data_IF_933173270389
#
_entry.id   IF_933173270389
#
_cell.length_a   1.000
_cell.length_b   1.000
_cell.length_c   1.000
_cell.angle_alpha   90.00
_cell.angle_beta   90.00
_cell.angle_gamma   90.00
#
_symmetry.space_group_name_H-M   'P 1'
#
loop_
_entity.id
_entity.type
_entity.pdbx_description
1 polymer ?
#
# COMPACT_ATOMS: atom_id res chain seq x y z
N UNK A 1 -15.04 7.62 9.91
CA UNK A 1 -15.58 7.56 9.07
C UNK A 1 -15.06 9.48 8.46
N UNK A 2 -15.04 9.56 7.28
CA UNK A 2 -14.84 10.56 6.68
C UNK A 2 -15.60 11.36 5.50
N UNK A 3 -16.26 12.09 5.37
CA UNK A 3 -16.56 12.78 3.72
C UNK A 3 -15.43 12.75 3.11
N UNK A 4 -14.38 13.53 3.67
CA UNK A 4 -13.12 14.12 2.65
C UNK A 4 -11.95 13.31 3.28
N UNK A 5 -11.44 11.91 2.93
CA UNK A 5 -10.43 11.37 3.17
C UNK A 5 -9.39 12.37 2.75
N UNK A 6 -8.90 12.48 1.73
CA UNK A 6 -8.42 13.68 1.05
C UNK A 6 -7.74 14.66 2.65
N UNK A 7 -8.83 15.57 3.11
CA UNK A 7 -8.81 16.33 3.77
C UNK A 7 -7.81 16.22 4.96
N UNK A 8 -8.31 15.04 5.57
CA UNK A 8 -8.32 14.71 6.79
C UNK A 8 -6.79 14.38 6.75
N UNK A 9 -6.22 13.47 5.52
CA UNK A 9 -4.81 12.87 5.66
C UNK A 9 -3.64 14.02 5.66
N UNK A 10 -4.56 14.95 4.72
CA UNK A 10 -3.43 16.15 4.87
C UNK A 10 -3.60 16.79 6.15
N UNK A 11 -4.48 16.70 6.57
CA UNK A 11 -4.38 17.72 8.42
C UNK A 11 -3.25 16.72 9.07
N UNK A 12 -3.54 15.20 9.02
CA UNK A 12 -2.81 14.28 9.68
C UNK A 12 -1.30 14.50 9.06
N UNK A 13 -1.24 14.69 8.01
CA UNK A 13 0.42 14.86 7.71
C UNK A 13 0.98 16.36 7.79
N UNK A 14 0.58 17.12 7.94
CA UNK A 14 1.03 18.83 8.86
C UNK A 14 1.22 18.21 10.38
N UNK A 15 0.73 17.62 11.07
CA UNK A 15 1.44 16.88 12.54
C UNK A 15 2.89 16.30 12.55
N UNK A 16 3.20 15.70 11.52
CA UNK A 16 4.17 14.37 10.91
C UNK A 16 5.52 15.32 9.95
N UNK A 17 5.02 16.67 10.34
CA UNK A 17 6.45 17.39 9.57
C UNK A 17 7.79 17.09 10.14
N UNK A 18 8.89 16.69 9.35
CA UNK A 18 10.37 16.11 9.29
C UNK A 18 10.94 17.11 8.46
N UNK A 19 11.99 17.47 9.35
CA UNK A 19 13.16 18.34 8.80
C UNK A 19 13.88 17.66 8.01
N UNK A 20 14.47 18.38 6.15
CA UNK A 20 15.09 17.91 5.17
C UNK A 20 16.20 17.90 5.20
N UNK A 21 17.06 16.73 5.73
CA UNK A 21 18.56 16.51 5.79
C UNK A 21 19.42 16.27 4.44
N UNK A 22 20.57 16.46 4.54
CA UNK A 22 21.00 16.09 3.02
C UNK A 22 21.80 14.04 3.31
N UNK A 23 21.63 13.72 2.46
CA UNK A 23 22.00 12.26 2.50
C UNK A 23 21.11 11.30 3.10
N UNK A 24 20.21 11.55 3.31
CA UNK A 24 18.38 10.80 3.87
C UNK A 24 18.01 9.89 2.91
N UNK A 25 17.82 8.56 3.14
CA UNK A 25 16.44 8.24 1.93
C UNK A 25 15.47 9.13 1.60
N UNK A 26 15.00 8.86 0.55
CA UNK A 26 13.96 9.59 0.06
C UNK A 26 12.97 9.26 1.19
N UNK A 27 12.25 8.28 1.25
CA UNK A 27 11.50 7.42 2.81
C UNK A 27 11.76 7.69 3.75
N UNK A 28 11.33 8.50 4.88
CA UNK A 28 12.02 8.83 5.99
C UNK A 28 10.82 8.49 7.26
N UNK A 29 9.44 8.14 6.80
CA UNK A 29 8.59 8.07 7.55
C UNK A 29 7.12 8.35 7.08
N UNK A 30 5.89 8.11 7.49
CA UNK A 30 4.53 8.58 6.68
C UNK A 30 3.95 7.55 6.68
N UNK A 31 2.61 8.09 6.10
CA UNK A 31 1.80 6.94 5.70
C UNK A 31 1.91 6.01 4.52
N UNK A 32 1.64 4.78 4.94
CA UNK A 32 1.98 3.84 3.61
C UNK A 32 0.65 3.19 3.78
N UNK A 33 0.06 2.65 2.49
CA UNK A 33 -0.89 1.46 2.31
C UNK A 33 -1.67 1.93 0.65
N UNK A 34 -2.91 1.72 0.76
CA UNK A 34 -3.26 1.60 -0.41
C UNK A 34 -4.63 2.44 0.12
N UNK A 35 -4.80 3.00 -1.87
CA UNK A 35 -6.18 3.66 -2.29
C UNK A 35 -6.84 2.63 -3.21
N UNK A 36 -8.32 2.54 -2.68
CA UNK A 36 -8.75 1.49 -3.81
C UNK A 36 -9.05 2.32 -5.41
N UNK A 37 -9.38 2.11 -6.05
CA UNK A 37 -9.70 2.49 -7.56
C UNK A 37 -10.58 3.69 -7.02
N UNK A 38 -11.78 3.05 -6.73
CA UNK A 38 -12.63 4.04 -6.52
C UNK A 38 -12.62 4.73 -5.43
N UNK A 39 -11.69 5.26 -4.74
CA UNK A 39 -11.61 6.45 -4.36
C UNK A 39 -11.19 7.77 -4.73
N UNK A 40 -11.50 7.18 -6.70
CA UNK A 40 -11.08 8.78 -7.48
C UNK A 40 -12.40 9.70 -6.83
N UNK A 41 -13.43 8.58 -6.54
CA UNK A 41 -14.78 9.53 -6.29
C UNK A 41 -14.38 10.75 -5.35
N UNK A 42 -14.05 10.72 -4.63
CA UNK A 42 -13.61 11.90 -3.84
C UNK A 42 -12.77 12.51 -3.89
N UNK A 43 -12.40 12.81 -5.33
CA UNK A 43 -11.95 14.14 -6.16
C UNK A 43 -12.44 14.17 -7.55
N UNK A 44 -13.06 13.51 -8.36
CA UNK A 44 -13.80 13.74 -9.53
C UNK A 44 -15.52 13.45 -9.36
N UNK A 45 -16.17 14.08 -8.94
CA UNK A 45 -17.67 14.40 -8.56
C UNK A 45 -18.28 13.93 -9.62
N UNK A 46 -17.73 13.65 -11.43
CA UNK A 46 -18.31 13.19 -12.20
C UNK A 46 -18.29 11.77 -11.98
N UNK A 47 -17.90 10.99 -11.46
CA UNK A 47 -17.70 9.64 -10.96
C UNK A 47 -18.45 9.39 -10.18
N UNK A 48 -19.55 9.84 -9.33
CA UNK A 48 -19.79 9.82 -8.36
C UNK A 48 -20.62 8.30 -7.88
N UNK A 49 -21.12 7.47 -8.96
CA UNK A 49 -21.84 6.27 -9.12
C UNK A 49 -20.86 5.48 -8.77
N UNK A 50 -21.25 4.57 -7.89
CA UNK A 50 -20.62 3.42 -7.23
C UNK A 50 -21.16 1.85 -7.65
N UNK A 51 -19.96 1.20 -8.58
CA UNK A 51 -20.56 0.03 -7.88
C UNK A 51 -20.62 -0.82 -6.95
N UNK A 52 -21.59 -1.82 -6.80
CA UNK A 52 -21.86 -2.75 -6.01
C UNK A 52 -20.37 -3.07 -5.10
N UNK A 53 -20.24 -2.96 -3.59
CA UNK A 53 -19.14 -3.54 -2.86
C UNK A 53 -19.49 -4.78 -2.31
N UNK A 54 -19.38 -5.71 -2.96
CA UNK A 54 -19.28 -7.29 -2.67
C UNK A 54 -18.11 -7.50 -1.78
N UNK A 55 -17.12 -6.85 -1.58
CA UNK A 55 -15.83 -7.35 -0.95
C UNK A 55 -15.92 -6.63 0.15
N UNK A 56 -16.24 -5.39 0.56
CA UNK A 56 -16.46 -4.35 1.81
C UNK A 56 -15.17 -4.21 2.00
N UNK A 57 -13.98 -3.73 1.20
CA UNK A 57 -12.87 -3.62 1.48
C UNK A 57 -12.65 -1.86 1.68
N UNK A 58 -12.33 -1.50 2.37
CA UNK A 58 -12.06 0.18 2.65
C UNK A 58 -11.25 0.77 1.48
N UNK A 59 -12.39 1.96 0.92
CA UNK A 59 -11.48 2.64 0.06
C UNK A 59 -10.00 3.40 0.49
N UNK A 60 -9.77 3.37 1.89
CA UNK A 60 -8.11 4.13 1.92
C UNK A 60 -8.24 3.22 3.24
N UNK A 61 -6.99 2.53 2.99
CA UNK A 61 -6.16 1.94 4.16
C UNK A 61 -4.77 2.11 4.32
N UNK A 62 -4.49 2.76 5.66
CA UNK A 62 -3.09 3.69 5.15
C UNK A 62 -2.85 3.18 6.92
N UNK A 63 -1.46 2.94 6.88
CA UNK A 63 -0.37 2.91 8.37
C UNK A 63 0.10 4.39 8.37
N UNK A 64 0.37 5.02 9.38
CA UNK A 64 2.08 5.40 10.17
C UNK A 64 2.86 4.65 9.97
N UNK A 65 3.60 4.67 9.60
CA UNK A 65 5.14 4.63 10.23
C UNK A 65 6.09 5.72 10.24
N UNK A 66 6.87 5.56 11.33
CA UNK A 66 7.50 6.34 12.23
C UNK A 66 8.95 5.94 12.09
N UNK A 67 9.51 4.47 12.33
CA UNK A 67 10.29 3.70 12.23
C UNK A 67 10.23 2.96 10.43
N UNK A 68 11.81 3.26 10.45
CA UNK A 68 11.79 2.92 8.95
C UNK A 68 13.47 2.23 8.82
N UNK A 69 13.78 0.89 8.05
CA UNK A 69 14.63 0.29 7.99
C UNK A 69 15.11 0.58 6.47
N UNK A 70 16.19 1.74 5.76
CA UNK A 70 16.25 1.72 4.78
C UNK A 70 17.60 0.60 3.88
N UNK A 71 17.72 -0.08 2.62
CA UNK A 71 18.42 -0.70 2.32
C UNK A 71 18.85 0.32 1.03
N UNK A 72 20.63 0.66 1.17
CA UNK A 72 21.05 1.24 0.49
C UNK A 72 21.98 0.22 -0.41
N UNK A 73 21.02 -0.46 -1.96
CA UNK A 73 21.81 -1.37 -2.25
C UNK A 73 23.25 -0.48 -3.01
N UNK A 74 23.33 0.81 -3.12
CA UNK A 74 25.19 1.56 -4.08
C UNK A 74 25.85 1.72 -3.18
N UNK A 75 25.64 2.15 -1.84
CA UNK A 75 26.44 2.13 -0.58
C UNK A 75 26.45 0.91 0.32
N UNK A 76 25.90 -0.11 -0.17
CA UNK A 76 25.59 -1.50 1.08
C UNK A 76 25.73 -0.86 2.23
N UNK A 77 24.92 0.00 2.66
CA UNK A 77 24.17 0.39 3.87
C UNK A 77 22.85 -0.13 4.43
N UNK A 78 22.73 -0.23 5.73
CA UNK A 78 21.27 -0.38 6.11
C UNK A 78 20.78 1.22 7.00
N UNK A 79 20.00 1.91 6.53
CA UNK A 79 20.04 3.16 7.40
C UNK A 79 18.65 2.78 8.22
N UNK A 80 18.97 2.74 9.75
CA UNK A 80 18.05 2.68 10.18
C UNK A 80 17.18 4.42 11.05
N UNK A 81 15.70 4.47 10.79
CA UNK A 81 15.51 5.90 10.76
C UNK A 81 14.27 5.95 11.82
N UNK A 82 14.48 6.75 12.63
CA UNK A 82 13.13 6.61 13.76
C UNK A 82 12.42 8.21 13.93
N UNK A 83 11.76 8.77 13.87
CA UNK A 83 11.04 9.88 13.93
C UNK A 83 10.46 9.94 15.29
N UNK A 84 10.95 10.73 15.99
CA UNK A 84 10.63 11.31 17.25
C UNK A 84 9.27 12.50 17.20
N UNK A 85 8.63 12.45 18.34
CA UNK A 85 7.31 13.82 18.49
C UNK A 85 8.44 14.46 19.49
N UNK A 86 8.03 15.75 18.57
CA UNK A 86 9.10 17.10 19.18
C UNK A 86 7.83 18.08 20.30
N UNK A 87 7.08 17.13 21.37
CA UNK A 87 5.90 17.03 21.94
C UNK A 87 6.36 16.74 23.27
N UNK A 88 6.62 16.96 24.21
CA UNK A 88 7.28 16.70 25.65
C UNK A 88 8.45 16.83 25.38
N UNK A 89 9.14 15.61 26.33
CA UNK A 89 10.52 15.77 26.79
C UNK A 89 11.45 15.23 25.73
N UNK A 90 12.28 16.00 24.97
CA UNK A 90 12.51 15.69 23.69
C UNK A 90 13.88 14.67 24.11
N UNK A 91 14.49 15.31 25.23
CA UNK A 91 15.73 14.20 25.79
C UNK A 91 15.16 13.12 26.04
N UNK A 92 14.43 12.75 26.89
CA UNK A 92 13.84 11.03 26.55
C UNK A 92 13.85 10.69 26.01
N UNK A 93 12.74 10.55 24.73
CA UNK A 93 12.72 10.40 23.73
C UNK A 93 13.68 10.04 22.66
N UNK A 94 14.91 11.00 22.77
CA UNK A 94 15.54 11.05 22.49
C UNK A 94 16.54 9.29 22.57
N UNK A 95 16.77 9.50 23.63
CA UNK A 95 17.57 8.69 25.00
C UNK A 95 16.54 6.84 24.63
N UNK A 96 15.53 7.05 24.50
CA UNK A 96 14.62 5.86 24.18
C UNK A 96 14.74 5.50 22.51
N UNK A 97 15.06 6.59 21.68
CA UNK A 97 15.12 5.88 20.20
C UNK A 97 16.82 5.23 19.88
N UNK A 98 17.42 5.99 20.89
CA UNK A 98 18.81 5.09 20.44
C UNK A 98 18.57 3.49 21.22
N UNK A 99 18.17 3.95 22.39
CA UNK A 99 17.80 1.67 22.60
C UNK A 99 16.97 1.45 21.56
N UNK A 100 16.18 1.70 20.87
CA UNK A 100 15.35 1.30 20.05
C UNK A 100 16.42 1.27 18.52
N UNK A 101 17.20 1.97 17.95
CA UNK A 101 17.77 1.84 17.44
C UNK A 101 18.69 0.35 17.44
N UNK A 102 19.29 0.19 18.54
CA UNK A 102 20.11 -0.58 18.57
C UNK A 102 19.42 -2.30 18.82
N UNK A 103 18.15 -1.67 19.62
CA UNK A 103 17.53 -3.29 19.31
C UNK A 103 17.21 -3.52 17.91
N UNK A 104 16.53 -2.64 16.95
CA UNK A 104 16.84 -2.76 15.77
C UNK A 104 17.63 -3.88 14.80
N UNK A 105 19.13 -2.62 15.00
CA UNK A 105 20.34 -2.49 14.95
C UNK A 105 20.82 -4.49 14.93
N UNK A 106 20.26 -4.91 16.17
CA UNK A 106 20.56 -6.11 16.38
C UNK A 106 19.68 -7.30 15.97
N UNK A 107 18.35 -7.23 15.62
CA UNK A 107 17.42 -8.07 14.89
C UNK A 107 18.06 -7.97 13.38
N UNK A 108 18.27 -7.19 12.91
CA UNK A 108 18.75 -7.12 11.82
C UNK A 108 20.19 -7.91 11.46
N UNK A 109 20.96 -8.24 12.68
CA UNK A 109 22.23 -9.23 12.49
C UNK A 109 21.75 -10.56 12.87
N UNK A 110 20.54 -10.93 13.51
CA UNK A 110 20.21 -12.10 13.89
C UNK A 110 19.60 -12.94 12.77
N UNK A 111 20.42 -13.53 12.33
CA UNK A 111 19.51 -15.12 11.01
C UNK A 111 19.10 -15.83 12.04
N UNK A 112 17.60 -15.95 11.56
CA UNK A 112 16.89 -16.57 11.32
C UNK A 112 16.09 -17.32 10.47
N UNK A 113 16.94 -18.92 10.40
CA UNK A 113 16.48 -19.81 9.14
C UNK A 113 14.75 -19.68 9.27
N UNK A 114 14.53 -19.22 8.30
CA UNK A 114 13.14 -19.18 7.74
C UNK A 114 12.43 -20.57 7.37
N UNK A 115 11.62 -21.32 8.00
CA UNK A 115 11.43 -22.89 7.84
C UNK A 115 10.80 -22.94 6.32
N UNK A 116 11.72 -23.93 5.45
CA UNK A 116 10.64 -24.25 4.13
C UNK A 116 9.43 -24.29 4.08
N UNK A 117 9.13 -23.31 2.99
CA UNK A 117 7.31 -23.65 3.27
C UNK A 117 7.15 -24.96 2.86
N UNK A 118 6.78 -25.54 3.73
CA UNK A 118 5.52 -26.86 3.41
C UNK A 118 4.31 -26.32 2.49
N UNK A 119 4.58 -26.48 1.08
CA UNK A 119 3.70 -26.88 0.18
C UNK A 119 2.68 -28.12 0.44
N UNK A 120 2.04 -27.73 1.04
CA UNK A 120 1.07 -28.96 0.96
C UNK A 120 0.19 -28.60 -0.92
N UNK A 121 0.89 -29.20 -1.82
CA UNK A 121 0.08 -28.61 -3.09
C UNK A 121 -1.63 -29.39 -2.55
N UNK A 122 -2.32 -28.62 -2.26
CA UNK A 122 -3.49 -28.26 -1.76
C UNK A 122 -3.98 -27.73 -4.03
N UNK A 123 -5.28 -28.98 -4.46
CA UNK A 123 -5.78 -28.21 -5.83
C UNK A 123 -6.17 -26.82 -5.59
N UNK A 124 -5.74 -26.07 -6.15
CA UNK A 124 -5.94 -24.30 -6.52
C UNK A 124 -7.24 -24.31 -7.10
N UNK A 125 -8.25 -24.14 -6.81
CA UNK A 125 -9.36 -23.75 -7.42
C UNK A 125 -9.76 -22.16 -7.87
N UNK A 126 -9.60 -21.84 -9.13
CA UNK A 126 -9.45 -20.29 -9.30
C UNK A 126 -11.05 -20.19 -10.32
N UNK A 127 -11.57 -18.78 -9.53
CA UNK A 127 -12.97 -18.77 -10.25
C UNK A 127 -12.87 -17.09 -10.94
N UNK A 128 -13.92 -16.86 -11.78
CA UNK A 128 -13.86 -15.59 -12.48
C UNK A 128 -15.24 -14.82 -11.89
N UNK A 129 -15.07 -13.84 -12.05
CA UNK A 129 -16.65 -13.06 -11.98
C UNK A 129 -17.05 -12.80 -13.70
N UNK A 130 -16.42 -13.12 -14.28
CA UNK A 130 -17.05 -13.07 -15.63
C UNK A 130 -16.30 -14.00 -16.53
N UNK A 131 -17.45 -14.52 -17.29
CA UNK A 131 -17.16 -15.59 -18.27
C UNK A 131 -15.88 -14.90 -19.73
N UNK A 132 -15.23 -16.38 -20.40
CA UNK A 132 -14.71 -15.42 -21.31
C UNK A 132 -14.89 -15.08 -22.54
N UNK A 133 -16.48 -15.56 -22.65
CA UNK A 133 -17.20 -14.81 -23.86
C UNK A 133 -17.90 -13.32 -23.76
N UNK A 134 -18.27 -13.42 -21.75
CA UNK A 134 -18.68 -11.86 -21.63
C UNK A 134 -17.51 -10.81 -21.70
N UNK A 135 -16.21 -11.60 -21.62
CA UNK A 135 -14.98 -10.68 -21.08
C UNK A 135 -14.79 -10.19 -22.95
N UNK A 136 -14.68 -11.02 -23.73
CA UNK A 136 -14.47 -10.38 -25.52
C UNK A 136 -15.74 -9.84 -25.91
N UNK A 137 -17.01 -10.07 -24.96
CA UNK A 137 -17.94 -8.95 -25.45
C UNK A 137 -17.43 -7.53 -25.20
N UNK A 138 -16.94 -7.28 -23.59
CA UNK A 138 -16.30 -6.22 -23.32
C UNK A 138 -15.35 -5.43 -24.52
N UNK A 139 -14.37 -6.51 -24.54
CA UNK A 139 -13.22 -6.05 -25.69
C UNK A 139 -13.94 -5.13 -26.95
N UNK A 140 -14.93 -5.92 -27.17
CA UNK A 140 -15.35 -5.60 -28.73
C UNK A 140 -16.42 -4.21 -28.61
N UNK A 141 -16.44 -3.95 -27.12
CA UNK A 141 -17.47 -2.75 -27.28
C UNK A 141 -16.48 -1.75 -26.72
N UNK A 142 -15.03 -2.00 -25.92
CA UNK A 142 -14.62 -1.16 -25.78
C UNK A 142 -13.61 -0.76 -27.23
N UNK A 143 -13.63 -1.50 -28.41
CA UNK A 143 -12.81 -1.65 -29.81
C UNK A 143 -14.10 -0.53 -30.01
N UNK A 144 -15.15 -0.60 -30.45
CA UNK A 144 -16.08 0.34 -31.05
C UNK A 144 -16.29 1.38 -30.16
N UNK A 145 -16.03 2.04 -28.73
CA UNK A 145 -16.07 3.23 -28.57
C UNK A 145 -14.80 4.02 -28.92
N UNK A 146 -13.85 3.06 -28.99
CA UNK A 146 -12.44 3.44 -29.88
C UNK A 146 -12.45 4.28 -31.19
N UNK A 147 -13.38 3.56 -31.74
CA UNK A 147 -13.36 3.72 -33.09
C UNK A 147 -13.89 5.15 -33.32
N UNK A 148 -15.33 5.28 -32.32
CA UNK A 148 -16.21 6.21 -32.71
C UNK A 148 -15.63 7.81 -32.04
N UNK A 149 -14.19 7.68 -31.43
CA UNK A 149 -13.66 8.46 -31.11
C UNK A 149 -14.47 9.07 -29.45
N UNK A 150 -14.64 8.01 -28.86
CA UNK A 150 -14.90 8.25 -27.27
C UNK A 150 -14.10 8.34 -26.34
N UNK A 151 -13.15 7.24 -26.74
CA UNK A 151 -12.15 7.17 -26.05
C UNK A 151 -11.00 6.35 -26.97
N UNK A 152 -9.98 6.63 -26.26
CA UNK A 152 -8.37 6.36 -27.08
C UNK A 152 -8.01 5.03 -26.21
N UNK A 153 -8.26 4.86 -25.60
CA UNK A 153 -7.38 4.31 -24.25
C UNK A 153 -8.31 3.88 -23.02
N UNK A 154 -8.54 2.29 -23.06
CA UNK A 154 -9.59 1.46 -21.78
C UNK A 154 -9.08 0.66 -21.37
N UNK A 155 -8.80 0.05 -19.96
CA UNK A 155 -8.31 -1.13 -19.47
C UNK A 155 -9.50 -1.27 -18.75
N UNK A 156 -9.91 -2.80 -19.53
CA UNK A 156 -10.81 -3.79 -19.22
C UNK A 156 -10.18 -4.58 -17.81
N UNK A 157 -11.05 -5.22 -17.13
CA UNK A 157 -10.25 -5.85 -15.51
C UNK A 157 -11.32 -6.66 -15.43
N UNK A 158 -11.00 -8.00 -15.15
CA UNK A 158 -12.10 -9.14 -14.30
C UNK A 158 -11.09 -9.40 -13.15
N UNK A 159 -12.10 -10.03 -12.41
CA UNK A 159 -11.38 -10.53 -11.09
C UNK A 159 -11.32 -12.15 -10.77
N UNK A 160 -10.18 -12.50 -10.25
CA UNK A 160 -9.95 -13.62 -10.01
C UNK A 160 -9.97 -14.54 -8.85
N UNK A 161 -10.85 -15.13 -8.07
CA UNK A 161 -10.83 -15.23 -6.96
C UNK A 161 -9.96 -16.76 -6.83
N UNK A 162 -9.10 -17.20 -5.88
CA UNK A 162 -8.55 -18.51 -5.54
C UNK A 162 -8.97 -18.94 -4.09
N UNK A 163 -9.95 -20.07 -4.20
CA UNK A 163 -10.34 -20.66 -2.80
C UNK A 163 -8.86 -21.51 -2.24
N UNK A 164 -8.97 -21.50 -0.73
CA UNK A 164 -7.88 -21.78 0.26
C UNK A 164 -6.39 -21.43 -0.75
N UNK A 165 -6.30 -20.08 -0.65
CA UNK A 165 -4.95 -19.86 -1.00
C UNK A 165 -3.60 -20.23 -0.13
N UNK A 166 -2.29 -20.48 -0.47
CA UNK A 166 -1.02 -20.49 0.26
C UNK A 166 -0.57 -19.38 1.16
N UNK A 167 -0.16 -19.36 2.57
CA UNK A 167 0.17 -18.38 3.11
C UNK A 167 0.54 -17.69 2.12
N UNK A 168 0.62 -16.43 2.22
CA UNK A 168 1.14 -15.02 1.71
C UNK A 168 2.38 -15.00 1.89
N UNK A 169 2.86 -15.24 3.45
CA UNK A 169 4.39 -15.23 3.46
C UNK A 169 5.34 -16.87 3.95
N UNK A 170 4.81 -17.46 2.90
CA UNK A 170 5.34 -19.26 2.61
C UNK A 170 6.68 -19.08 1.68
#
# INVERSE_FOLDING_TARGET
HTENPIAYLSEIMQEYRSPNFPNKPKLTGGLIGYFAYDAVRYMEPTVADSPPDDLNMPDCHLFLYDEIVAFDHLSNKAVIILNISCKGDIAEQYEACKVRAEQIAQMLNYYVPTPKPRHAQKEITVTSNVTAEEFYEMVQQAKTHILNGDIFQIVLSQRFEVENPPNPFD
#
